data_IF_624964364216
#
_entry.id   IF_624964364216
#
_cell.length_a   1.000
_cell.length_b   1.000
_cell.length_c   1.000
_cell.angle_alpha   90.00
_cell.angle_beta   90.00
_cell.angle_gamma   90.00
#
_symmetry.space_group_name_H-M   'P 1'
#
loop_
_entity.id
_entity.type
_entity.pdbx_description
1 polymer ?
#
# COMPACT_ATOMS: atom_id res chain seq x y z
N UNK A 1 -24.90 40.38 14.98
CA UNK A 1 -23.50 39.93 14.25
C UNK A 1 -23.91 38.47 14.88
N UNK A 2 -23.68 37.71 13.83
CA UNK A 2 -23.36 36.22 14.05
C UNK A 2 -22.44 35.63 14.73
N UNK A 3 -22.43 34.48 15.33
CA UNK A 3 -21.33 34.11 16.09
C UNK A 3 -20.38 33.67 15.24
N UNK A 4 -19.20 34.09 15.33
CA UNK A 4 -18.01 33.30 13.80
C UNK A 4 -17.60 31.70 14.44
N UNK A 5 -17.56 31.19 13.47
CA UNK A 5 -17.65 29.59 13.54
C UNK A 5 -16.05 29.79 14.33
N UNK A 6 -15.86 29.20 14.92
CA UNK A 6 -14.50 28.85 15.55
C UNK A 6 -13.52 28.20 15.32
N UNK A 7 -14.10 27.22 14.02
CA UNK A 7 -13.64 25.86 13.50
C UNK A 7 -12.76 26.39 11.75
N UNK A 8 -13.33 27.81 11.52
CA UNK A 8 -12.70 27.90 10.13
C UNK A 8 -10.93 28.38 10.20
N UNK A 9 -10.59 27.05 9.43
CA UNK A 9 -8.96 27.49 9.74
C UNK A 9 -7.96 26.50 10.84
N UNK A 10 -8.12 25.32 10.73
CA UNK A 10 -6.74 23.82 11.29
C UNK A 10 -5.92 24.33 10.18
N UNK A 11 -5.18 24.95 9.91
CA UNK A 11 -4.20 24.99 8.57
C UNK A 11 -3.08 24.55 9.06
N UNK A 12 -2.59 23.31 9.03
CA UNK A 12 -1.16 23.08 9.75
C UNK A 12 -0.37 23.61 8.57
N UNK A 13 1.14 24.18 9.18
CA UNK A 13 1.98 24.55 8.19
C UNK A 13 2.42 23.29 7.27
N UNK A 14 2.44 23.56 6.22
CA UNK A 14 2.57 22.10 4.99
C UNK A 14 4.36 22.45 5.56
N UNK A 15 5.44 21.62 5.32
CA UNK A 15 6.83 21.78 5.49
C UNK A 15 7.08 22.04 4.21
N UNK A 16 7.27 23.51 3.83
CA UNK A 16 7.79 24.50 2.64
C UNK A 16 9.34 23.78 2.55
N UNK A 17 9.47 22.46 1.62
CA UNK A 17 11.47 22.56 0.80
C UNK A 17 11.42 23.97 0.37
N UNK A 18 12.08 24.91 0.68
CA UNK A 18 12.48 25.11 -0.45
C UNK A 18 13.59 25.34 -2.01
N UNK A 19 12.88 24.95 -2.44
CA UNK A 19 13.32 24.82 -3.55
C UNK A 19 13.43 25.80 -4.80
N UNK A 20 14.69 26.49 -4.65
CA UNK A 20 15.13 27.65 -4.80
C UNK A 20 14.43 28.41 -6.61
N UNK A 21 14.71 29.23 -7.16
CA UNK A 21 13.66 29.34 -8.40
C UNK A 21 14.20 28.61 -9.59
N UNK A 22 13.33 28.55 -9.93
CA UNK A 22 13.01 29.05 -12.17
C UNK A 22 12.16 28.74 -12.79
N UNK A 23 11.67 30.44 -13.44
CA UNK A 23 10.44 30.45 -13.64
C UNK A 23 10.49 29.34 -14.91
N UNK A 24 9.88 28.12 -15.21
CA UNK A 24 9.80 27.77 -16.38
C UNK A 24 8.07 27.30 -16.84
N UNK A 25 6.77 28.32 -17.18
CA UNK A 25 5.69 28.03 -17.52
C UNK A 25 5.65 27.31 -18.51
N UNK A 26 5.75 26.10 -19.07
CA UNK A 26 5.63 24.93 -20.07
C UNK A 26 3.91 24.75 -19.75
N UNK A 27 3.28 25.35 -21.28
CA UNK A 27 1.50 24.98 -21.80
C UNK A 27 1.73 23.69 -22.61
N UNK A 28 1.13 22.69 -22.26
CA UNK A 28 0.99 21.67 -22.93
C UNK A 28 0.01 21.66 -23.43
N UNK A 29 -0.61 22.17 -24.20
CA UNK A 29 -2.23 22.09 -24.84
C UNK A 29 -2.25 20.80 -25.72
N UNK A 30 -3.25 19.71 -25.58
CA UNK A 30 -3.60 18.35 -26.56
C UNK A 30 -4.08 18.72 -27.72
N UNK A 31 -3.34 19.07 -28.74
CA UNK A 31 -3.73 18.69 -30.10
C UNK A 31 -2.69 18.00 -30.89
N UNK A 32 -3.25 17.17 -32.04
CA UNK A 32 -2.94 16.45 -33.38
C UNK A 32 -1.44 15.92 -32.98
N UNK A 33 -1.15 14.62 -33.27
CA UNK A 33 -0.80 14.05 -33.84
C UNK A 33 -1.10 12.81 -34.82
N UNK A 34 -2.28 12.68 -35.16
CA UNK A 34 -2.25 11.89 -36.25
C UNK A 34 -1.03 12.28 -37.01
N UNK A 35 -0.50 10.84 -37.55
CA UNK A 35 0.48 10.74 -38.52
C UNK A 35 0.29 9.41 -39.33
N UNK A 36 -0.23 9.85 -39.91
CA UNK A 36 -0.04 8.64 -41.22
C UNK A 36 1.29 8.02 -41.99
N UNK A 37 1.41 7.04 -41.50
CA UNK A 37 2.86 6.46 -42.20
C UNK A 37 2.34 5.79 -43.75
N UNK A 38 3.26 5.89 -44.88
CA UNK A 38 2.66 4.92 -46.07
C UNK A 38 3.46 3.91 -46.34
N UNK A 39 3.41 2.54 -46.77
CA UNK A 39 3.59 1.38 -47.46
C UNK A 39 4.80 1.01 -47.09
N UNK A 40 4.32 -0.50 -46.67
CA UNK A 40 5.01 -1.83 -46.99
C UNK A 40 4.80 -2.76 -46.76
N UNK A 41 4.49 -3.37 -48.17
CA UNK A 41 3.67 -4.72 -48.00
C UNK A 41 4.70 -6.01 -47.73
N UNK A 42 4.58 -6.67 -46.42
CA UNK A 42 5.60 -7.82 -47.06
C UNK A 42 4.88 -8.69 -48.04
N UNK A 43 5.26 -9.42 -49.03
CA UNK A 43 4.75 -10.23 -49.98
C UNK A 43 4.70 -11.35 -49.60
N UNK A 44 3.59 -12.26 -49.29
CA UNK A 44 3.24 -13.43 -48.46
C UNK A 44 3.78 -14.34 -49.82
N UNK A 45 4.69 -14.82 -50.05
CA UNK A 45 4.99 -15.70 -51.71
C UNK A 45 5.82 -16.83 -51.13
N UNK A 46 5.27 -18.20 -50.72
CA UNK A 46 6.27 -19.00 -51.23
C UNK A 46 5.89 -19.82 -51.56
N UNK A 47 5.66 -20.48 -52.75
CA UNK A 47 5.04 -21.05 -53.62
C UNK A 47 5.75 -22.78 -53.25
N UNK A 48 4.31 -23.59 -52.56
CA UNK A 48 4.56 -25.12 -52.23
C UNK A 48 4.55 -25.78 -53.68
N UNK A 49 5.91 -26.58 -53.49
CA UNK A 49 6.32 -27.06 -54.49
C UNK A 49 6.79 -28.69 -54.32
N UNK A 50 6.13 -29.32 -54.50
CA UNK A 50 6.13 -30.68 -54.45
C UNK A 50 5.02 -31.11 -55.59
N UNK A 51 5.21 -32.25 -56.75
CA UNK A 51 6.74 -33.40 -56.73
C UNK A 51 6.84 -33.46 -58.47
N UNK A 52 8.03 -34.28 -57.93
CA UNK A 52 8.04 -35.14 -59.01
C UNK A 52 8.85 -36.55 -58.77
N UNK A 53 9.17 -37.54 -59.06
CA UNK A 53 9.47 -38.88 -58.68
C UNK A 53 10.50 -39.31 -59.77
N UNK A 54 11.36 -39.86 -59.58
CA UNK A 54 12.58 -40.47 -60.57
C UNK A 54 13.25 -39.79 -61.53
N UNK A 55 14.64 -39.89 -61.82
CA UNK A 55 15.19 -40.72 -62.36
C UNK A 55 17.47 -39.71 -61.50
N UNK A 56 18.18 -41.13 -61.34
CA UNK A 56 17.91 -42.42 -61.79
C UNK A 56 19.12 -43.27 -60.81
N UNK A 57 19.15 -44.74 -60.36
CA UNK A 57 20.90 -45.17 -59.81
C UNK A 57 21.34 -46.38 -60.52
N UNK A 58 21.10 -45.94 -62.10
CA UNK A 58 21.59 -47.31 -63.27
C UNK A 58 22.74 -48.27 -62.56
N UNK A 59 22.41 -49.23 -61.65
CA UNK A 59 23.60 -50.09 -61.18
C UNK A 59 23.34 -51.10 -61.81
N UNK A 60 24.15 -51.48 -62.88
CA UNK A 60 23.76 -52.96 -64.08
C UNK A 60 24.17 -54.09 -63.01
N UNK A 61 22.39 -54.84 -62.87
CA UNK A 61 22.88 -56.09 -62.42
C UNK A 61 23.44 -57.48 -63.35
N UNK A 62 24.83 -57.64 -63.26
CA UNK A 62 25.12 -59.03 -64.44
C UNK A 62 24.24 -60.06 -63.77
N UNK A 63 23.69 -60.58 -64.71
CA UNK A 63 23.35 -62.19 -64.00
C UNK A 63 24.18 -63.55 -63.53
N UNK A 64 23.12 -63.92 -62.67
CA UNK A 64 23.25 -65.08 -62.09
C UNK A 64 24.11 -64.99 -60.91
N UNK A 65 23.50 -64.54 -59.49
CA UNK A 65 24.20 -65.42 -58.55
C UNK A 65 23.32 -65.37 -57.72
N UNK A 66 22.53 -66.88 -57.14
CA UNK A 66 21.78 -67.07 -56.04
C UNK A 66 22.34 -65.82 -54.71
N UNK A 67 21.68 -64.65 -54.21
CA UNK A 67 21.87 -64.27 -53.16
C UNK A 67 21.60 -64.68 -51.96
N UNK A 68 22.09 -65.90 -51.16
CA UNK A 68 21.69 -66.19 -50.05
C UNK A 68 21.29 -65.16 -49.26
N UNK A 69 20.35 -65.68 -48.11
CA UNK A 69 20.28 -64.35 -47.21
C UNK A 69 21.30 -64.12 -46.35
N UNK A 70 22.22 -62.89 -46.21
CA UNK A 70 23.14 -62.74 -45.68
C UNK A 70 22.07 -62.37 -43.81
N UNK A 71 22.77 -63.80 -42.97
CA UNK A 71 22.11 -62.95 -41.91
C UNK A 71 22.56 -61.64 -41.01
N UNK A 72 21.06 -60.99 -41.22
CA UNK A 72 21.34 -59.50 -41.01
C UNK A 72 22.11 -59.44 -39.02
N UNK A 73 23.02 -59.05 -39.22
CA UNK A 73 23.83 -58.61 -37.84
C UNK A 73 23.14 -58.34 -37.11
N UNK A 74 22.87 -59.14 -35.69
CA UNK A 74 21.60 -58.88 -34.86
C UNK A 74 22.29 -57.44 -34.05
N UNK A 75 21.77 -56.06 -34.55
CA UNK A 75 22.30 -55.15 -33.47
C UNK A 75 21.77 -55.67 -32.31
N UNK A 76 22.81 -55.20 -30.80
CA UNK A 76 22.31 -55.34 -29.68
C UNK A 76 21.17 -54.44 -29.82
N UNK A 77 20.47 -55.01 -29.17
CA UNK A 77 18.34 -54.21 -29.33
C UNK A 77 19.31 -53.30 -27.82
N UNK A 78 19.68 -52.10 -27.99
CA UNK A 78 20.17 -51.62 -26.77
C UNK A 78 19.66 -51.29 -25.70
N UNK A 79 19.83 -52.45 -24.45
CA UNK A 79 19.22 -52.84 -23.48
C UNK A 79 18.54 -51.18 -22.80
N UNK A 80 17.28 -50.76 -23.02
CA UNK A 80 17.22 -49.77 -22.91
C UNK A 80 17.13 -48.99 -21.57
N UNK A 81 18.41 -47.62 -21.95
CA UNK A 81 19.55 -47.72 -21.06
C UNK A 81 18.74 -46.98 -20.12
N UNK A 82 18.40 -47.87 -18.72
CA UNK A 82 17.17 -47.67 -17.98
C UNK A 82 17.64 -45.69 -17.45
N UNK A 83 17.29 -44.77 -18.12
CA UNK A 83 17.66 -43.50 -18.15
C UNK A 83 17.57 -43.24 -16.66
N UNK A 84 18.45 -43.46 -15.20
CA UNK A 84 18.37 -43.28 -14.50
C UNK A 84 18.17 -41.66 -13.49
N UNK A 85 17.26 -40.94 -14.05
CA UNK A 85 16.87 -40.00 -14.06
C UNK A 85 17.19 -39.56 -12.00
N UNK A 86 18.63 -38.75 -12.34
CA UNK A 86 19.49 -38.96 -11.00
C UNK A 86 18.92 -38.55 -10.10
N UNK A 87 18.88 -39.22 -8.85
CA UNK A 87 18.42 -39.03 -7.80
C UNK A 87 18.66 -37.30 -7.10
N UNK A 88 20.36 -36.68 -7.75
CA UNK A 88 20.78 -35.69 -7.91
C UNK A 88 20.01 -34.35 -8.50
N UNK A 89 19.09 -34.36 -9.22
CA UNK A 89 17.87 -33.89 -9.97
C UNK A 89 16.27 -33.92 -9.19
N UNK A 90 16.22 -34.97 -8.59
CA UNK A 90 15.26 -34.67 -7.70
C UNK A 90 15.48 -34.04 -6.44
N UNK A 91 16.56 -34.34 -5.62
CA UNK A 91 17.34 -33.61 -4.35
C UNK A 91 17.21 -31.59 -4.89
N UNK A 92 18.09 -31.74 -5.78
CA UNK A 92 17.96 -30.22 -6.28
C UNK A 92 16.58 -29.39 -6.96
N UNK A 93 15.37 -30.80 -7.30
CA UNK A 93 14.61 -29.44 -6.99
C UNK A 93 13.54 -29.53 -5.70
N UNK A 94 13.70 -30.71 -5.18
CA UNK A 94 13.12 -30.40 -3.56
C UNK A 94 14.05 -29.26 -2.92
N UNK A 95 15.10 -28.65 -3.13
CA UNK A 95 15.87 -27.93 -2.27
C UNK A 95 15.65 -26.56 -2.89
N UNK A 96 15.16 -26.25 -4.59
CA UNK A 96 14.78 -25.54 -5.45
C UNK A 96 13.61 -24.73 -4.39
N UNK A 97 12.28 -26.23 -4.42
CA UNK A 97 11.06 -26.19 -3.99
C UNK A 97 10.88 -25.37 -2.76
N UNK A 98 11.76 -25.90 -1.58
CA UNK A 98 12.39 -25.60 0.03
C UNK A 98 13.00 -24.14 0.11
N UNK A 99 13.73 -23.98 -1.33
CA UNK A 99 14.00 -22.20 -1.25
C UNK A 99 12.95 -21.51 -1.26
N UNK A 100 11.89 -21.94 -2.47
CA UNK A 100 11.06 -20.90 -2.97
C UNK A 100 9.84 -20.88 -1.85
N UNK A 101 9.84 -21.79 -0.94
CA UNK A 101 8.90 -22.00 -0.13
C UNK A 101 9.38 -21.13 1.31
N UNK A 102 10.28 -21.08 1.46
CA UNK A 102 11.26 -20.16 2.44
C UNK A 102 11.06 -18.52 2.15
N UNK A 103 11.23 -18.47 0.78
CA UNK A 103 11.68 -17.15 0.01
C UNK A 103 10.08 -16.22 0.08
N UNK A 104 9.06 -17.16 -0.18
CA UNK A 104 7.84 -16.80 -0.06
C UNK A 104 6.61 -16.80 1.66
N UNK A 105 7.37 -17.56 2.44
CA UNK A 105 7.14 -17.45 3.89
C UNK A 105 7.67 -16.12 4.31
N UNK A 106 9.25 -15.88 3.91
CA UNK A 106 9.70 -14.44 4.39
C UNK A 106 9.21 -13.37 3.99
N UNK A 107 8.44 -13.56 2.42
CA UNK A 107 7.94 -12.13 1.97
C UNK A 107 6.69 -12.06 2.70
N UNK A 108 6.05 -13.05 2.57
CA UNK A 108 4.39 -13.39 3.50
C UNK A 108 4.47 -12.94 4.63
N UNK A 109 5.64 -12.92 5.65
CA UNK A 109 5.80 -12.16 7.27
C UNK A 109 6.44 -10.65 6.74
N UNK A 110 7.03 -10.51 6.31
CA UNK A 110 7.60 -9.29 5.39
C UNK A 110 6.27 -8.47 5.48
N UNK A 111 5.71 -8.73 4.59
CA UNK A 111 4.39 -8.12 4.17
C UNK A 111 3.19 -7.89 5.39
N UNK A 112 3.03 -9.00 5.80
CA UNK A 112 2.12 -8.95 7.03
C UNK A 112 2.58 -7.90 8.05
N UNK A 113 3.85 -7.61 8.50
CA UNK A 113 4.47 -7.19 9.13
C UNK A 113 4.21 -5.47 9.49
N UNK A 114 4.45 -5.02 8.01
CA UNK A 114 4.07 -3.79 7.06
C UNK A 114 2.82 -3.38 7.44
N UNK A 115 1.68 -4.41 6.76
CA UNK A 115 0.41 -4.13 6.67
C UNK A 115 -0.12 -3.91 8.18
N UNK A 116 -0.33 -4.66 8.81
CA UNK A 116 -0.28 -4.59 10.77
C UNK A 116 -1.43 -3.32 10.57
N UNK A 117 -2.52 -3.29 11.20
CA UNK A 117 -2.83 -1.81 11.54
C UNK A 117 -2.35 -0.87 12.75
N UNK A 118 -2.72 -0.02 12.43
CA UNK A 118 -2.55 0.94 13.89
C UNK A 118 -3.37 0.36 15.20
N UNK A 119 -3.13 0.78 16.64
CA UNK A 119 -4.08 -0.40 17.54
C UNK A 119 -4.03 0.96 18.70
N UNK A 120 -5.18 1.48 19.12
CA UNK A 120 -4.94 2.40 20.47
C UNK A 120 -5.18 1.56 21.68
N UNK A 121 -4.07 1.68 22.48
CA UNK A 121 -4.28 1.02 23.47
C UNK A 121 -5.06 1.87 24.94
N UNK A 122 -4.76 2.85 24.65
CA UNK A 122 -5.32 4.08 25.73
C UNK A 122 -5.45 5.35 25.18
N UNK A 123 -6.65 5.95 25.98
CA UNK A 123 -7.04 7.65 25.87
C UNK A 123 -6.96 8.33 27.41
N UNK A 124 -5.81 9.21 27.27
CA UNK A 124 -6.32 10.14 28.90
C UNK A 124 -6.40 11.56 28.55
N UNK A 125 -7.65 12.30 29.09
CA UNK A 125 -7.93 13.67 28.50
C UNK A 125 -7.97 14.20 29.57
N UNK A 126 -7.19 15.63 29.60
CA UNK A 126 -6.62 16.75 30.69
C UNK A 126 -7.01 17.65 30.13
N UNK A 127 -6.67 18.47 30.93
CA UNK A 127 -7.16 20.26 30.66
C UNK A 127 -5.33 20.89 31.54
N UNK A 128 -4.37 20.48 30.85
CA UNK A 128 -3.35 20.88 31.27
C UNK A 128 -2.93 22.38 32.13
N UNK A 129 -3.68 23.39 31.57
CA UNK A 129 -3.48 24.74 31.64
C UNK A 129 -5.42 24.81 32.29
N UNK A 130 -5.66 24.90 33.30
CA UNK A 130 -6.88 24.93 33.69
C UNK A 130 -7.54 26.52 33.57
N UNK A 131 -8.38 26.93 33.11
CA UNK A 131 -9.30 28.63 33.10
C UNK A 131 -8.66 29.11 34.69
N UNK A 132 -9.21 28.89 36.22
CA UNK A 132 -8.43 29.26 37.05
C UNK A 132 -9.59 30.38 37.76
N UNK A 133 -9.06 31.14 37.92
CA UNK A 133 -9.89 32.85 38.26
C UNK A 133 -10.16 33.78 36.95
N UNK A 134 -9.79 32.82 35.78
CA UNK A 134 -9.67 33.79 34.83
C UNK A 134 -10.89 33.91 33.81
N UNK A 135 -11.45 35.26 33.27
CA UNK A 135 -12.65 35.66 32.78
C UNK A 135 -12.26 35.61 31.21
N UNK A 136 -13.06 35.60 30.60
CA UNK A 136 -13.27 35.58 29.05
C UNK A 136 -11.50 34.53 28.32
N UNK A 137 -11.30 33.40 28.86
CA UNK A 137 -10.38 32.69 29.18
C UNK A 137 -10.43 31.00 27.66
N UNK A 138 -9.43 31.29 26.62
CA UNK A 138 -9.61 30.00 26.25
C UNK A 138 -9.13 28.66 26.97
N UNK A 139 -9.22 27.49 26.84
CA UNK A 139 -8.49 26.42 27.63
C UNK A 139 -8.07 25.09 26.36
N UNK A 140 -6.90 24.87 26.85
CA UNK A 140 -6.75 23.77 25.65
C UNK A 140 -6.89 22.55 26.54
N UNK A 141 -7.95 21.99 26.05
CA UNK A 141 -8.47 20.32 26.39
C UNK A 141 -7.60 19.40 25.08
N UNK A 142 -6.85 18.39 26.39
CA UNK A 142 -5.77 17.45 25.36
C UNK A 142 -6.28 16.22 25.96
N UNK A 143 -6.27 15.30 24.94
CA UNK A 143 -6.64 13.77 24.70
C UNK A 143 -5.09 13.44 24.32
N UNK A 144 -4.21 12.84 24.70
CA UNK A 144 -3.35 11.82 24.35
C UNK A 144 -3.56 10.56 24.78
N UNK A 145 -3.43 10.19 23.15
CA UNK A 145 -4.06 8.84 22.64
C UNK A 145 -2.29 7.68 22.80
N UNK A 146 -2.35 6.67 23.41
CA UNK A 146 -1.30 5.80 23.38
C UNK A 146 -1.58 4.94 22.48
N UNK A 147 -0.47 4.26 21.52
CA UNK A 147 -1.12 3.33 20.24
C UNK A 147 0.64 2.66 20.37
N UNK A 148 0.28 1.45 19.56
CA UNK A 148 1.63 0.61 19.46
C UNK A 148 2.85 0.82 18.40
N UNK A 149 3.00 1.95 18.33
CA UNK A 149 3.78 2.95 17.79
C UNK A 149 3.90 2.48 15.82
N UNK A 150 2.60 1.97 15.21
CA UNK A 150 2.63 1.54 13.96
C UNK A 150 1.76 3.19 13.12
N UNK A 151 2.30 3.24 12.11
CA UNK A 151 1.38 4.26 11.12
C UNK A 151 0.92 4.09 11.16
N UNK A 152 -0.42 5.23 11.35
CA UNK A 152 -2.25 5.13 10.43
C UNK A 152 -2.47 6.22 10.93
N UNK A 153 -4.17 6.05 10.87
CA UNK A 153 -5.33 6.80 10.98
C UNK A 153 -5.34 6.96 11.56
N UNK A 154 -6.04 7.89 12.52
CA UNK A 154 -6.85 8.15 13.58
C UNK A 154 -7.87 8.90 13.39
N UNK A 155 -9.29 8.68 13.00
CA UNK A 155 -10.09 9.27 12.75
C UNK A 155 -11.26 9.96 14.53
N UNK A 156 -11.28 10.79 14.95
CA UNK A 156 -12.16 11.23 16.17
C UNK A 156 -12.63 12.30 15.60
N UNK A 157 -13.92 12.74 16.90
CA UNK A 157 -14.80 13.70 17.01
C UNK A 157 -14.65 14.26 18.79
N UNK A 158 -14.53 15.52 18.70
CA UNK A 158 -14.73 15.96 19.99
C UNK A 158 -16.42 16.41 20.11
N UNK A 159 -16.91 15.69 21.25
CA UNK A 159 -18.27 16.78 22.59
C UNK A 159 -18.69 17.44 23.00
N UNK A 160 -18.66 18.80 22.94
CA UNK A 160 -18.82 19.48 24.30
C UNK A 160 -20.33 19.56 24.63
N UNK A 161 -20.43 19.77 26.02
CA UNK A 161 -21.58 20.20 26.71
C UNK A 161 -22.76 20.86 26.30
N UNK A 162 -21.87 22.29 26.10
CA UNK A 162 -22.63 23.51 25.48
C UNK A 162 -22.76 23.90 23.90
N UNK A 163 -22.57 22.60 23.08
CA UNK A 163 -22.49 22.86 21.58
C UNK A 163 -22.68 21.81 21.17
N UNK A 164 -23.35 21.66 19.93
CA UNK A 164 -23.19 20.80 19.10
C UNK A 164 -22.03 19.62 18.57
N UNK A 165 -22.69 18.43 18.29
CA UNK A 165 -20.90 17.12 17.80
C UNK A 165 -20.27 18.39 17.02
N UNK A 166 -18.85 18.47 16.84
CA UNK A 166 -17.99 19.19 16.09
C UNK A 166 -17.56 18.26 15.27
N UNK A 167 -16.93 18.62 14.17
CA UNK A 167 -16.73 17.83 12.53
C UNK A 167 -15.30 16.73 13.18
N UNK A 168 -15.96 15.48 12.08
CA UNK A 168 -15.37 14.34 12.22
C UNK A 168 -13.61 14.83 11.76
N UNK A 169 -12.24 14.72 12.64
CA UNK A 169 -11.25 15.34 12.44
C UNK A 169 -10.64 13.83 11.90
N UNK A 170 -9.06 14.27 11.51
CA UNK A 170 -8.31 12.92 11.15
C UNK A 170 -6.97 13.28 11.07
N UNK A 171 -6.25 12.48 12.27
CA UNK A 171 -4.69 12.73 12.55
C UNK A 171 -4.19 11.65 11.89
N UNK A 172 -2.66 12.00 11.78
CA UNK A 172 -1.73 11.07 10.75
C UNK A 172 -0.99 10.97 11.71
N UNK A 173 -0.77 9.46 12.50
CA UNK A 173 0.54 8.56 13.21
C UNK A 173 1.79 8.06 12.29
N UNK A 174 2.32 8.74 12.61
CA UNK A 174 3.98 8.65 11.55
C UNK A 174 4.32 7.20 12.63
N UNK A 175 5.30 6.18 11.41
CA UNK A 175 5.80 4.79 11.80
C UNK A 175 6.85 5.30 13.22
N UNK A 176 6.56 4.50 14.60
CA UNK A 176 7.33 4.46 15.73
C UNK A 176 7.05 5.97 16.80
N UNK A 177 5.79 6.28 16.38
CA UNK A 177 5.12 7.37 17.27
C UNK A 177 3.95 6.67 18.34
N UNK A 178 4.34 6.49 18.97
CA UNK A 178 3.21 5.90 20.55
C UNK A 178 2.31 6.94 21.32
N UNK A 179 2.67 7.98 20.97
CA UNK A 179 1.82 9.13 21.30
C UNK A 179 1.11 10.19 20.53
N UNK A 180 -0.16 9.92 20.48
CA UNK A 180 -0.80 11.24 19.56
C UNK A 180 -1.78 11.84 20.40
N UNK A 181 -1.24 13.49 19.99
CA UNK A 181 -2.42 14.81 20.55
C UNK A 181 -3.64 15.13 19.95
N UNK A 182 -4.68 14.91 20.75
CA UNK A 182 -5.58 15.47 19.88
C UNK A 182 -5.89 16.74 21.16
N UNK A 183 -5.96 18.13 20.48
CA UNK A 183 -5.96 19.31 20.81
C UNK A 183 -7.57 19.63 20.67
N UNK A 184 -8.25 20.06 21.86
CA UNK A 184 -9.60 20.87 21.70
C UNK A 184 -9.65 22.38 22.13
N UNK A 185 -9.57 23.65 21.54
CA UNK A 185 -9.54 24.89 21.99
C UNK A 185 -10.67 25.15 22.72
N UNK A 186 -11.34 26.13 23.70
CA UNK A 186 -12.98 26.20 24.07
C UNK A 186 -12.80 27.12 24.81
N UNK A 187 -13.06 28.45 24.32
CA UNK A 187 -13.13 29.55 24.64
C UNK A 187 -14.78 29.81 26.04
N UNK A 188 -14.07 30.14 26.75
CA UNK A 188 -15.10 30.57 27.76
C UNK A 188 -15.60 32.19 28.32
N UNK A 189 -16.67 32.55 27.98
CA UNK A 189 -16.93 34.53 28.82
C UNK A 189 -17.78 34.12 29.18
N UNK A 190 -17.80 35.40 29.90
CA UNK A 190 -18.53 36.05 31.01
C UNK A 190 -18.56 36.05 32.23
N UNK A 191 -19.56 36.45 33.32
CA UNK A 191 -19.28 35.99 34.52
C UNK A 191 -19.82 34.90 35.13
N UNK A 192 -19.47 34.36 36.00
CA UNK A 192 -19.83 33.26 37.29
C UNK A 192 -18.81 31.85 36.94
N UNK A 193 -19.62 30.73 37.07
CA UNK A 193 -19.19 29.54 37.39
C UNK A 193 -19.55 28.63 36.45
N UNK A 194 -19.21 28.01 35.81
CA UNK A 194 -19.49 26.50 35.15
C UNK A 194 -18.92 25.32 34.98
N UNK A 195 -19.44 24.22 35.20
CA UNK A 195 -18.62 23.07 35.16
C UNK A 195 -18.94 22.17 34.09
N UNK A 196 -18.15 21.92 32.88
CA UNK A 196 -18.89 21.42 31.60
C UNK A 196 -17.90 20.48 30.83
N UNK A 197 -18.54 19.67 29.99
CA UNK A 197 -17.51 18.15 29.91
C UNK A 197 -17.07 18.23 28.43
N UNK A 198 -15.83 17.37 28.01
CA UNK A 198 -15.45 17.81 27.26
C UNK A 198 -14.86 16.34 26.85
N UNK A 199 -15.89 15.40 25.25
CA UNK A 199 -15.81 14.00 25.68
C UNK A 199 -15.04 13.98 23.95
N UNK A 200 -13.71 12.97 23.61
CA UNK A 200 -13.57 12.56 22.48
C UNK A 200 -13.88 11.43 21.91
N UNK A 201 -14.30 11.12 21.03
CA UNK A 201 -14.95 9.69 20.50
C UNK A 201 -13.82 9.61 19.70
N UNK A 202 -13.05 8.14 19.35
CA UNK A 202 -12.45 7.86 18.85
C UNK A 202 -13.48 6.46 17.79
N UNK A 203 -13.26 7.15 16.49
CA UNK A 203 -14.16 6.01 15.64
C UNK A 203 -12.99 5.36 15.17
N UNK A 204 -12.30 5.37 14.37
CA UNK A 204 -10.97 4.22 13.93
C UNK A 204 -9.39 4.58 14.51
N UNK A 205 -8.60 3.59 14.93
CA UNK A 205 -9.46 2.27 14.15
C UNK A 205 -9.86 1.17 15.09
N UNK A 206 -10.05 1.57 16.71
CA UNK A 206 -11.71 1.38 17.39
C UNK A 206 -12.22 2.13 18.31
N UNK A 207 -13.09 1.96 18.07
CA UNK A 207 -14.19 2.86 19.12
C UNK A 207 -14.12 3.14 20.15
N UNK A 208 -13.53 4.08 21.04
CA UNK A 208 -13.37 4.39 22.44
C UNK A 208 -13.06 5.55 22.87
N UNK A 209 -14.51 6.13 23.65
CA UNK A 209 -15.05 7.51 24.49
C UNK A 209 -13.94 7.98 25.23
N UNK A 210 -13.20 8.70 25.53
CA UNK A 210 -12.85 9.44 26.75
C UNK A 210 -13.13 10.88 27.17
N UNK A 211 -13.37 11.33 28.02
CA UNK A 211 -13.54 12.71 28.64
C UNK A 211 -13.47 13.15 29.74
N UNK A 212 -13.24 14.27 29.86
CA UNK A 212 -13.06 15.04 31.54
C UNK A 212 -13.55 16.46 31.48
N UNK A 213 -14.05 16.61 32.78
CA UNK A 213 -14.62 18.04 33.09
C UNK A 213 -14.17 19.04 32.94
N UNK A 214 -14.23 20.32 32.55
CA UNK A 214 -13.50 21.47 32.67
C UNK A 214 -14.44 22.30 33.77
N UNK A 215 -13.39 23.02 34.54
CA UNK A 215 -14.47 23.94 35.10
C UNK A 215 -14.10 25.69 34.93
N UNK A 216 -14.83 26.60 35.03
CA UNK A 216 -14.57 27.93 34.55
C UNK A 216 -14.71 28.88 35.51
N UNK A 217 -14.55 29.52 36.37
CA UNK A 217 -14.95 30.39 37.69
C UNK A 217 -14.39 31.85 37.48
N UNK A 218 -15.09 32.93 36.97
CA UNK A 218 -15.01 34.48 36.78
C UNK A 218 -15.65 35.16 37.71
N UNK A 219 -15.17 35.29 38.49
CA UNK A 219 -15.91 36.42 39.90
C UNK A 219 -16.18 37.67 38.94
N UNK A 220 -17.49 38.53 39.38
CA UNK A 220 -17.60 39.45 38.61
C UNK A 220 -17.01 40.34 39.94
N UNK A 221 -16.62 41.55 39.40
CA UNK A 221 -16.25 42.71 40.02
C UNK A 221 -17.40 44.03 39.63
#
# INVERSE_FOLDING_TARGET
MPPADPWATIDRPVPTVYFGDSDTTVNVRPSDRTVHLPGSEPTAHVPQSAPTVRAEAELRFGPGVPVAPVPTPGWPAGAAAGRRRPLWRRLVSVLSSLLTLALVVVVGLYLWQRLRPIEVESVAVAVPQPAGNRCDVTVDVVATVHTNGRSGVIRYQWFRSDAAPGAVLTEQVGSGQRTATLTLKWTFSGVGTTTETATVNILAPSPIPAGTKVAYRCGGR
#
